data_IF_634737605397
#
_entry.id   IF_634737605397
#
_cell.length_a   1.000
_cell.length_b   1.000
_cell.length_c   1.000
_cell.angle_alpha   90.00
_cell.angle_beta   90.00
_cell.angle_gamma   90.00
#
_symmetry.space_group_name_H-M   'P 1'
#
loop_
_entity.id
_entity.type
_entity.pdbx_description
1 polymer ?
#
# COMPACT_ATOMS: atom_id res chain seq x y z
N UNK A 1 40.51 36.51 13.20
CA UNK A 1 39.93 37.45 14.02
C UNK A 1 39.08 38.26 13.06
N UNK A 2 38.07 38.96 13.20
CA UNK A 2 37.41 39.23 13.21
C UNK A 2 35.37 39.02 13.42
N UNK A 3 34.94 38.63 14.56
CA UNK A 3 33.69 38.79 15.47
C UNK A 3 32.94 39.89 14.48
N UNK A 4 31.51 39.56 14.26
CA UNK A 4 30.40 40.25 14.60
C UNK A 4 28.75 39.50 14.45
N UNK A 5 28.66 39.32 15.89
CA UNK A 5 27.00 39.19 15.89
C UNK A 5 26.26 39.95 15.04
N UNK A 6 25.08 39.15 14.51
CA UNK A 6 23.86 40.23 14.82
C UNK A 6 22.75 39.18 15.37
N UNK A 7 22.19 39.59 16.44
CA UNK A 7 21.15 39.09 17.24
C UNK A 7 19.71 40.03 17.25
N UNK A 8 18.88 39.42 16.37
CA UNK A 8 17.77 40.06 15.96
C UNK A 8 16.81 39.15 16.84
N UNK A 9 16.63 39.62 18.05
CA UNK A 9 15.48 39.51 18.86
C UNK A 9 14.48 40.46 18.48
N UNK A 10 12.62 40.22 17.96
CA UNK A 10 11.78 40.69 17.80
C UNK A 10 10.96 39.46 18.72
N UNK A 11 10.73 40.47 19.71
CA UNK A 11 9.23 39.86 20.04
C UNK A 11 8.35 40.95 20.04
N UNK A 12 6.93 40.14 19.66
CA UNK A 12 5.60 41.09 19.35
C UNK A 12 5.14 40.48 20.54
N UNK A 13 4.35 41.17 21.75
CA UNK A 13 3.21 40.79 22.35
C UNK A 13 2.28 40.93 21.34
N UNK A 14 1.20 40.05 21.40
CA UNK A 14 -0.50 40.96 20.81
C UNK A 14 -0.96 40.11 22.00
N UNK A 15 -1.70 40.29 22.67
CA UNK A 15 -2.61 39.60 24.03
C UNK A 15 -4.56 39.46 23.21
N UNK A 16 -5.06 38.14 23.82
CA UNK A 16 -6.40 38.24 24.29
C UNK A 16 -7.57 38.31 23.13
N UNK A 17 -7.98 37.45 23.04
CA UNK A 17 -9.67 37.76 22.87
C UNK A 17 -10.04 36.33 22.85
N UNK A 18 -11.02 35.60 23.72
CA UNK A 18 -11.74 34.55 24.03
C UNK A 18 -12.85 34.41 23.33
N UNK A 19 -13.35 34.35 21.93
CA UNK A 19 -15.15 34.67 21.80
C UNK A 19 -15.36 33.28 21.54
N UNK A 20 -15.62 32.76 22.61
CA UNK A 20 -16.96 31.07 22.87
C UNK A 20 -18.04 31.38 21.36
N UNK A 21 -17.64 30.73 20.65
CA UNK A 21 -19.21 30.83 19.67
C UNK A 21 -19.43 29.46 20.00
N UNK A 22 -20.20 28.71 20.67
CA UNK A 22 -20.60 27.50 21.12
C UNK A 22 -21.89 26.89 19.11
N UNK A 23 -21.26 26.49 18.80
CA UNK A 23 -22.01 25.85 17.70
C UNK A 23 -22.15 24.49 18.05
N UNK A 24 -23.04 24.51 18.42
CA UNK A 24 -23.57 23.04 18.52
C UNK A 24 -24.27 22.47 17.23
N UNK A 25 -23.27 22.02 16.45
CA UNK A 25 -23.43 20.98 15.57
C UNK A 25 -23.66 19.53 16.43
N UNK A 26 -25.44 19.54 15.84
CA UNK A 26 -26.19 18.45 16.48
C UNK A 26 -25.31 17.56 15.61
N UNK A 27 -24.32 16.47 15.01
CA UNK A 27 -24.22 15.64 14.59
C UNK A 27 -25.08 14.45 14.84
N UNK A 28 -25.83 14.13 13.50
CA UNK A 28 -26.80 13.09 13.57
C UNK A 28 -25.46 11.70 13.48
N UNK A 29 -25.80 11.26 15.38
CA UNK A 29 -24.86 9.89 15.57
C UNK A 29 -26.07 8.69 14.65
N UNK A 30 -25.33 8.65 13.09
CA UNK A 30 -25.83 7.47 12.57
C UNK A 30 -25.35 6.50 13.57
N UNK A 31 -26.32 5.71 13.59
CA UNK A 31 -26.18 4.46 14.32
C UNK A 31 -25.30 3.23 13.49
N UNK A 32 -23.56 3.07 13.85
CA UNK A 32 -23.23 2.01 12.92
C UNK A 32 -24.17 0.82 13.13
N UNK A 33 -24.38 0.31 11.36
CA UNK A 33 -25.73 -0.89 11.42
C UNK A 33 -24.59 -2.16 12.50
N UNK A 34 -25.09 -2.77 13.17
CA UNK A 34 -24.23 -3.65 14.10
C UNK A 34 -23.97 -5.15 13.56
N UNK A 35 -25.12 -5.12 12.10
CA UNK A 35 -25.37 -6.18 11.70
C UNK A 35 -24.59 -5.96 9.96
N UNK A 36 -23.71 -5.13 9.65
CA UNK A 36 -22.90 -4.54 8.94
C UNK A 36 -21.09 -5.29 9.14
N UNK A 37 -21.25 -6.85 8.81
CA UNK A 37 -19.86 -7.33 8.84
C UNK A 37 -19.26 -6.14 8.56
N UNK A 38 -18.21 -6.00 10.40
CA UNK A 38 -16.33 -5.48 10.50
C UNK A 38 -15.83 -6.23 9.02
N UNK A 39 -15.71 -6.16 7.78
CA UNK A 39 -15.09 -6.55 6.83
C UNK A 39 -13.74 -6.50 6.62
N UNK A 40 -13.43 -7.51 7.83
CA UNK A 40 -12.00 -7.35 8.72
C UNK A 40 -11.25 -8.11 7.21
N UNK A 41 -10.10 -7.34 6.86
CA UNK A 41 -9.56 -6.95 5.65
C UNK A 41 -10.19 -8.35 4.33
N UNK A 42 -11.23 -7.95 3.89
CA UNK A 42 -11.73 -9.16 2.99
C UNK A 42 -10.54 -9.72 2.34
N UNK A 43 -9.74 -9.42 1.71
CA UNK A 43 -8.66 -9.64 0.73
C UNK A 43 -7.71 -10.61 1.40
N UNK A 44 -7.74 -10.99 2.76
CA UNK A 44 -6.46 -11.21 3.29
C UNK A 44 -6.79 -13.14 3.42
N UNK A 45 -5.66 -13.95 2.73
CA UNK A 45 -5.58 -15.12 1.92
C UNK A 45 -5.16 -15.41 1.27
N UNK A 46 -5.02 -14.08 -0.12
CA UNK A 46 -4.73 -13.89 -1.07
C UNK A 46 -3.05 -14.37 -1.22
N UNK A 47 -2.60 -14.87 -1.54
CA UNK A 47 -1.21 -15.12 -1.63
C UNK A 47 -0.55 -15.41 -2.82
N UNK A 48 0.80 -14.42 -3.22
CA UNK A 48 1.33 -14.27 -4.72
C UNK A 48 1.37 -15.35 -5.33
N UNK A 49 1.25 -15.96 -6.34
CA UNK A 49 1.79 -17.25 -7.13
C UNK A 49 0.95 -18.27 -6.52
N UNK A 50 0.42 -18.40 -5.86
CA UNK A 50 -0.40 -19.41 -5.24
C UNK A 50 -2.31 -19.19 -5.67
N UNK A 51 -2.54 -17.67 -5.22
CA UNK A 51 -4.52 -17.59 -5.57
C UNK A 51 -4.43 -17.32 -7.05
N UNK A 52 -5.14 -18.41 -7.33
CA UNK A 52 -6.10 -17.55 -9.24
C UNK A 52 -7.20 -16.40 -8.73
N UNK A 53 -7.81 -16.17 -9.87
CA UNK A 53 -8.66 -15.06 -9.93
C UNK A 53 -9.92 -15.75 -9.51
N UNK A 54 -10.21 -16.72 -9.65
CA UNK A 54 -11.42 -17.58 -9.31
C UNK A 54 -11.31 -17.28 -7.02
N UNK A 55 -9.91 -17.63 -7.00
CA UNK A 55 -9.56 -17.40 -5.13
C UNK A 55 -9.88 -16.01 -4.92
N UNK A 56 -9.79 -14.94 -5.62
CA UNK A 56 -10.00 -13.64 -5.47
C UNK A 56 -11.36 -13.40 -5.85
N UNK A 57 -11.88 -13.41 -6.57
CA UNK A 57 -13.66 -13.86 -6.68
C UNK A 57 -14.19 -14.37 -5.47
N UNK A 58 -14.01 -15.58 -4.96
CA UNK A 58 -14.36 -15.87 -3.45
C UNK A 58 -14.25 -15.14 -2.38
N UNK A 59 -12.54 -14.84 -2.30
CA UNK A 59 -12.35 -14.23 -1.26
C UNK A 59 -13.51 -12.51 -1.05
N UNK A 60 -13.36 -11.83 -2.50
CA UNK A 60 -13.71 -10.51 -2.40
C UNK A 60 -15.76 -10.84 -2.05
N UNK A 61 -16.36 -12.03 -2.65
CA UNK A 61 -17.59 -12.19 -2.31
C UNK A 61 -18.19 -11.69 -3.61
N UNK A 62 -17.42 -11.89 -4.77
CA UNK A 62 -18.16 -11.31 -6.41
C UNK A 62 -18.72 -12.96 -6.78
N UNK A 63 -20.13 -12.93 -6.54
CA UNK A 63 -21.09 -14.09 -7.26
C UNK A 63 -20.84 -13.78 -9.01
N UNK A 64 -20.40 -15.35 -9.59
CA UNK A 64 -20.08 -15.12 -10.87
C UNK A 64 -19.07 -15.91 -11.10
N UNK A 65 -18.84 -16.77 -12.49
CA UNK A 65 -17.57 -17.00 -13.45
C UNK A 65 -16.70 -15.93 -13.47
N UNK A 66 -15.58 -16.22 -13.17
CA UNK A 66 -14.77 -15.15 -13.49
C UNK A 66 -14.33 -15.49 -14.67
N UNK A 67 -14.27 -15.28 -15.72
CA UNK A 67 -14.82 -15.45 -17.20
C UNK A 67 -14.39 -14.45 -17.78
N UNK A 68 -15.40 -13.00 -17.02
CA UNK A 68 -15.22 -11.85 -17.93
C UNK A 68 -14.62 -10.60 -17.15
N UNK A 69 -14.94 -10.82 -15.63
CA UNK A 69 -14.32 -9.33 -14.96
C UNK A 69 -13.10 -9.05 -14.94
N UNK A 70 -13.56 -8.17 -14.69
CA UNK A 70 -11.90 -7.13 -14.29
C UNK A 70 -11.32 -7.45 -12.96
N UNK A 71 -11.13 -8.41 -12.61
CA UNK A 71 -10.33 -8.89 -11.16
C UNK A 71 -9.37 -8.19 -10.72
N UNK A 72 -8.82 -7.52 -11.92
CA UNK A 72 -7.42 -6.31 -11.60
C UNK A 72 -7.85 -5.47 -10.42
N UNK A 73 -9.15 -5.00 -10.20
CA UNK A 73 -9.51 -3.35 -9.57
C UNK A 73 -9.43 -2.11 -9.77
N UNK A 74 -9.45 -1.48 -8.99
CA UNK A 74 -9.51 -1.38 -8.02
C UNK A 74 -10.81 -1.94 -6.69
N UNK A 75 -10.58 -2.51 -5.96
CA UNK A 75 -11.74 -3.29 -4.79
C UNK A 75 -11.81 -2.61 -3.68
N UNK A 76 -12.88 -2.06 -3.21
CA UNK A 76 -12.98 -1.22 -1.61
C UNK A 76 -13.00 -2.79 -0.71
N UNK A 77 -12.42 -2.52 0.29
CA UNK A 77 -11.86 -3.13 1.85
C UNK A 77 -11.79 -2.52 3.19
N UNK A 78 -11.78 -3.28 3.95
CA UNK A 78 -11.80 -2.38 5.00
C UNK A 78 -10.18 -1.65 5.01
N UNK A 79 -10.38 -0.41 5.71
CA UNK A 79 -9.22 0.60 5.62
C UNK A 79 -9.03 1.11 4.16
N UNK A 80 -9.09 0.63 2.93
CA UNK A 80 -8.64 1.02 1.39
C UNK A 80 -8.96 0.44 0.66
N UNK A 81 -8.34 0.15 -0.29
CA UNK A 81 -8.60 -0.23 -2.03
C UNK A 81 -7.27 -0.99 -2.22
N UNK A 82 -8.10 -2.44 -2.54
CA UNK A 82 -7.27 -3.37 -3.28
C UNK A 82 -7.39 -3.33 -4.85
N UNK A 83 -5.83 -3.50 -5.28
CA UNK A 83 -5.87 -3.87 -6.79
C UNK A 83 -5.06 -5.48 -6.84
N UNK A 84 -5.35 -6.06 -7.53
CA UNK A 84 -4.91 -7.50 -7.99
C UNK A 84 -3.80 -7.59 -9.53
N UNK A 85 -2.77 -7.91 -9.47
CA UNK A 85 -1.89 -8.14 -10.89
C UNK A 85 -1.97 -9.27 -10.79
N UNK A 86 -2.28 -9.67 -12.69
CA UNK A 86 -2.04 -11.51 -12.55
C UNK A 86 -0.24 -11.89 -13.19
N UNK A 87 -0.37 -12.92 -13.34
CA UNK A 87 1.51 -13.39 -14.07
C UNK A 87 0.41 -13.51 -15.36
N UNK A 88 0.40 -12.96 -16.40
CA UNK A 88 0.45 -12.92 -17.37
C UNK A 88 1.42 -13.89 -18.28
N UNK A 89 1.46 -14.15 -19.42
CA UNK A 89 2.42 -14.92 -20.37
C UNK A 89 3.69 -14.37 -20.48
N UNK A 90 3.21 -12.95 -20.94
CA UNK A 90 4.51 -12.11 -21.14
C UNK A 90 5.71 -12.06 -19.79
N UNK A 91 4.65 -12.02 -18.42
CA UNK A 91 5.52 -11.92 -17.43
C UNK A 91 5.95 -13.21 -17.02
N UNK A 92 5.24 -14.29 -17.45
CA UNK A 92 5.68 -15.85 -16.82
C UNK A 92 7.53 -15.79 -17.96
N UNK A 93 6.95 -15.21 -19.55
CA UNK A 93 8.19 -15.41 -20.26
C UNK A 93 9.40 -14.70 -19.48
N UNK A 94 9.04 -13.60 -19.01
CA UNK A 94 9.90 -12.60 -18.45
C UNK A 94 10.65 -13.20 -17.01
N UNK A 95 10.36 -13.83 -16.53
CA UNK A 95 10.43 -14.84 -15.46
C UNK A 95 10.59 -15.82 -15.62
N UNK A 96 10.82 -17.06 -16.50
CA UNK A 96 10.62 -18.39 -17.18
C UNK A 96 9.94 -18.92 -15.92
N UNK A 97 8.81 -18.50 -15.77
CA UNK A 97 8.13 -19.04 -15.24
C UNK A 97 6.89 -19.88 -15.63
N UNK A 98 6.98 -20.98 -15.51
CA UNK A 98 5.92 -22.83 -16.12
C UNK A 98 4.80 -21.85 -16.62
N UNK A 99 4.32 -21.77 -17.70
CA UNK A 99 3.13 -21.50 -18.59
C UNK A 99 1.68 -22.07 -17.52
N UNK A 100 1.92 -22.93 -16.36
CA UNK A 100 0.99 -23.53 -15.89
C UNK A 100 0.76 -22.43 -14.66
N UNK A 101 1.21 -21.88 -14.39
CA UNK A 101 1.54 -20.26 -13.82
C UNK A 101 0.70 -19.29 -14.24
N UNK A 102 0.46 -19.42 -15.34
CA UNK A 102 -0.45 -17.92 -16.06
C UNK A 102 -1.89 -17.47 -15.51
N UNK A 103 -1.98 -16.46 -14.87
CA UNK A 103 -3.42 -16.48 -14.69
C UNK A 103 -3.17 -16.59 -12.90
N UNK A 104 -2.14 -16.46 -12.07
CA UNK A 104 -1.84 -16.42 -11.30
C UNK A 104 -1.67 -15.13 -10.54
N UNK A 105 -2.64 -14.67 -9.39
CA UNK A 105 -2.06 -13.65 -8.58
C UNK A 105 -0.70 -13.12 -8.79
N UNK A 106 0.22 -12.55 -9.09
CA UNK A 106 1.38 -12.08 -8.78
C UNK A 106 1.81 -10.84 -7.66
N UNK A 107 0.99 -10.03 -7.54
CA UNK A 107 1.20 -8.92 -6.98
C UNK A 107 0.04 -8.00 -6.27
N UNK A 108 -0.67 -7.91 -5.10
CA UNK A 108 -1.17 -7.57 -4.47
C UNK A 108 -1.18 -5.67 -3.85
N UNK A 109 -1.84 -4.94 -4.60
CA UNK A 109 -1.45 -3.65 -3.92
C UNK A 109 -2.69 -3.20 -3.29
N UNK A 110 -2.19 -2.88 -2.20
CA UNK A 110 -3.42 -2.16 -0.95
C UNK A 110 -2.77 -0.43 -0.97
N UNK A 111 -4.01 0.42 -1.39
CA UNK A 111 -4.04 1.85 -0.93
C UNK A 111 -4.70 2.04 0.28
N UNK A 112 -4.36 2.00 1.75
CA UNK A 112 -4.83 2.89 2.74
C UNK A 112 -5.47 3.70 2.20
N UNK A 113 -6.79 3.92 3.22
CA UNK A 113 -7.82 5.09 2.90
C UNK A 113 -7.05 6.68 4.25
N UNK A 114 -6.73 6.00 5.08
CA UNK A 114 -6.17 6.58 6.42
C UNK A 114 -4.67 6.58 5.59
N UNK A 115 -3.58 8.09 5.17
CA UNK A 115 -2.47 8.46 5.60
C UNK A 115 -1.80 7.59 6.75
N UNK A 116 -0.67 6.64 6.20
CA UNK A 116 -0.05 6.27 7.04
C UNK A 116 1.58 6.48 7.07
N UNK A 117 1.78 7.28 8.10
CA UNK A 117 3.40 7.74 8.14
C UNK A 117 4.40 7.02 8.58
N UNK A 118 5.67 6.50 7.70
CA UNK A 118 6.64 6.14 8.22
C UNK A 118 7.03 5.59 9.51
N UNK A 119 6.89 6.22 10.58
CA UNK A 119 7.08 6.14 11.59
C UNK A 119 5.99 5.42 12.49
N UNK A 120 4.79 5.27 11.76
CA UNK A 120 4.39 4.24 12.40
C UNK A 120 3.95 3.33 12.04
N UNK A 121 5.38 2.49 10.64
CA UNK A 121 5.67 1.28 10.43
C UNK A 121 6.51 0.54 11.26
N UNK A 122 6.75 -0.57 11.65
CA UNK A 122 6.74 -1.55 11.67
C UNK A 122 8.86 -1.65 11.16
N UNK A 123 9.05 -0.58 10.65
CA UNK A 123 10.25 -0.66 9.76
C UNK A 123 11.76 -1.24 10.47
N UNK A 124 12.38 -2.77 10.41
CA UNK A 124 13.40 -3.25 10.53
C UNK A 124 14.01 -3.13 9.56
N UNK A 125 15.73 -3.68 10.11
CA UNK A 125 17.06 -3.51 9.50
C UNK A 125 16.90 -4.32 7.76
N UNK A 126 16.09 -5.33 8.00
CA UNK A 126 15.68 -5.86 6.76
C UNK A 126 14.78 -5.42 5.69
N UNK A 127 14.23 -4.36 6.05
CA UNK A 127 13.96 -3.45 4.92
C UNK A 127 14.64 -2.56 4.18
N UNK A 128 15.13 -2.83 2.61
CA UNK A 128 16.38 -2.42 1.76
C UNK A 128 15.57 -0.58 1.37
N UNK A 129 16.18 -0.04 0.76
CA UNK A 129 15.69 1.70 0.23
C UNK A 129 15.73 1.24 -1.00
N UNK A 130 14.65 1.41 -1.88
CA UNK A 130 15.10 1.49 -3.49
C UNK A 130 14.79 2.75 -4.00
N UNK A 131 15.14 2.75 -4.29
CA UNK A 131 14.56 4.64 -5.53
C UNK A 131 14.31 4.58 -6.67
N UNK A 132 13.84 4.65 -7.55
CA UNK A 132 13.40 4.34 -8.71
C UNK A 132 13.98 5.95 -9.57
N UNK A 133 15.00 5.52 -10.28
CA UNK A 133 15.95 7.01 -10.60
C UNK A 133 14.98 7.69 -11.82
N UNK A 134 13.70 7.07 -12.59
CA UNK A 134 13.03 7.85 -13.37
C UNK A 134 11.78 8.76 -13.02
N UNK A 135 11.11 8.18 -11.50
CA UNK A 135 9.70 8.73 -11.06
C UNK A 135 10.71 8.88 -9.19
N UNK A 136 11.16 10.57 -9.63
CA UNK A 136 11.23 11.12 -8.34
C UNK A 136 10.13 11.23 -7.57
N UNK A 137 8.90 11.18 -7.44
CA UNK A 137 7.99 10.90 -6.90
C UNK A 137 7.75 10.76 -5.35
N UNK A 138 8.75 9.35 -5.90
CA UNK A 138 8.10 7.97 -4.55
C UNK A 138 9.81 7.50 -4.34
N UNK A 139 9.62 6.59 -3.19
CA UNK A 139 10.70 5.70 -3.27
C UNK A 139 10.12 4.40 -2.03
N UNK A 140 10.77 3.57 -2.53
CA UNK A 140 10.41 1.89 -1.73
C UNK A 140 10.83 1.86 -0.39
N UNK A 141 10.35 0.63 0.48
CA UNK A 141 11.22 0.00 1.34
C UNK A 141 10.88 -1.64 1.50
N UNK A 142 11.69 -2.35 0.48
CA UNK A 142 11.15 -3.96 0.46
C UNK A 142 11.70 -5.05 1.69
N UNK A 143 11.42 -5.59 1.87
CA UNK A 143 11.99 -6.96 2.25
C UNK A 143 12.00 -8.01 1.51
N UNK A 144 12.64 -9.19 1.79
CA UNK A 144 13.30 -10.43 1.01
C UNK A 144 11.65 -11.32 1.14
N UNK A 145 10.95 -10.78 1.84
CA UNK A 145 9.90 -11.60 2.46
C UNK A 145 8.41 -11.37 1.44
N UNK A 146 9.03 -10.44 0.54
CA UNK A 146 7.98 -9.63 -0.25
C UNK A 146 7.33 -8.87 -0.10
N UNK A 147 7.22 -8.24 0.87
CA UNK A 147 6.75 -6.82 1.48
C UNK A 147 7.49 -5.70 1.23
N UNK A 148 6.63 -4.68 0.38
CA UNK A 148 7.07 -3.25 0.08
C UNK A 148 6.04 -2.22 0.73
N UNK A 149 6.89 -1.21 0.67
CA UNK A 149 5.74 0.19 1.19
C UNK A 149 6.37 1.05 0.08
N UNK A 150 5.23 1.89 -0.99
CA UNK A 150 5.74 2.83 -1.17
C UNK A 150 5.53 4.11 -0.72
N UNK A 151 5.94 5.12 -0.74
CA UNK A 151 5.94 6.17 0.01
C UNK A 151 5.93 7.23 -1.33
N UNK A 152 5.57 8.57 -1.02
CA UNK A 152 5.10 10.14 -1.29
C UNK A 152 6.73 10.62 -0.77
N UNK A 153 7.44 11.12 -1.88
CA UNK A 153 8.61 11.85 -1.91
C UNK A 153 8.34 12.88 -0.89
N UNK A 154 8.87 13.91 0.17
CA UNK A 154 8.24 15.06 0.52
C UNK A 154 7.32 15.03 1.37
N UNK A 155 6.54 14.07 1.73
CA UNK A 155 5.61 13.48 2.83
C UNK A 155 5.80 12.61 3.77
N UNK A 156 6.64 11.80 3.31
CA UNK A 156 6.65 10.40 4.08
C UNK A 156 5.57 9.84 4.12
N UNK A 157 4.43 9.72 3.65
CA UNK A 157 3.36 9.02 3.82
C UNK A 157 3.45 8.05 3.22
N UNK A 158 3.16 6.64 3.36
CA UNK A 158 2.96 5.83 2.47
C UNK A 158 1.77 5.83 1.66
N UNK A 159 1.91 5.66 0.52
CA UNK A 159 0.86 5.67 -0.28
C UNK A 159 0.05 3.99 -1.00
N UNK A 160 0.60 3.18 -1.50
CA UNK A 160 0.55 1.82 -1.50
C UNK A 160 1.47 0.81 -0.72
N UNK A 161 0.48 0.00 -0.14
CA UNK A 161 1.51 -1.36 0.41
C UNK A 161 1.97 -2.41 -0.38
N UNK A 162 2.53 -3.26 -0.81
CA UNK A 162 2.70 -3.84 -1.98
C UNK A 162 3.35 -5.36 -1.25
N UNK A 163 2.23 -6.77 -1.70
CA UNK A 163 2.53 -7.59 -1.41
C UNK A 163 2.92 -8.55 -2.77
N UNK A 164 4.17 -8.88 -2.52
CA UNK A 164 4.51 -9.67 -4.52
C UNK A 164 5.33 -10.94 -3.73
N UNK A 165 5.50 -11.59 -4.64
CA UNK A 165 6.02 -13.26 -3.91
C UNK A 165 7.58 -12.60 -3.68
N UNK A 166 7.77 -13.85 -2.38
CA UNK A 166 9.39 -13.33 -1.84
C UNK A 166 10.09 -13.75 -2.93
N UNK A 167 11.31 -12.99 -2.68
CA UNK A 167 12.89 -13.48 -3.65
C UNK A 167 13.44 -14.73 -3.43
N UNK A 168 12.92 -15.75 -2.88
CA UNK A 168 12.81 -17.17 -2.40
C UNK A 168 11.91 -18.01 -3.52
N UNK A 169 11.14 -16.92 -3.56
CA UNK A 169 9.63 -17.85 -5.05
C UNK A 169 10.22 -17.20 -6.40
N UNK A 170 10.69 -16.19 -6.07
CA UNK A 170 11.18 -15.26 -7.89
C UNK A 170 12.26 -16.19 -7.77
N UNK A 171 12.96 -16.30 -7.32
CA UNK A 171 14.75 -16.79 -7.92
C UNK A 171 14.19 -18.82 -8.04
N UNK A 172 13.31 -19.26 -7.37
CA UNK A 172 12.87 -20.47 -8.21
C UNK A 172 12.33 -20.77 -9.54
N UNK A 173 11.51 -19.39 -9.60
CA UNK A 173 11.28 -19.28 -11.63
C UNK A 173 12.70 -18.31 -12.35
N UNK A 174 13.76 -18.93 -11.61
CA UNK A 174 15.30 -18.52 -12.10
C UNK A 174 15.30 -17.28 -12.58
N UNK A 175 15.01 -16.41 -12.04
CA UNK A 175 15.21 -15.19 -12.29
C UNK A 175 16.01 -14.31 -11.34
N UNK A 176 17.57 -13.79 -11.44
CA UNK A 176 18.91 -13.33 -10.87
C UNK A 176 18.68 -11.83 -10.46
N UNK A 177 17.66 -11.38 -10.53
CA UNK A 177 17.06 -9.88 -10.34
C UNK A 177 17.56 -9.65 -8.62
N UNK A 178 18.25 -8.24 -8.84
CA UNK A 178 18.96 -7.56 -7.26
C UNK A 178 17.56 -6.98 -6.47
N UNK A 179 16.90 -6.48 -7.74
CA UNK A 179 15.32 -5.34 -6.95
C UNK A 179 14.21 -6.56 -7.84
N UNK A 180 13.09 -7.13 -7.35
CA UNK A 180 12.07 -7.50 -7.80
C UNK A 180 11.17 -6.68 -6.84
N UNK A 181 10.10 -5.76 -8.07
CA UNK A 181 9.36 -4.47 -7.83
C UNK A 181 7.98 -5.84 -7.38
#
# INVERSE_FOLDING_TARGET
MITLSLIMKMRFLTALAPLALLFFFGAALVPADPNKPVAGNSWRGIVPLRSTAADVARVLGLDGDPGDHDLTGPFPVDGGEVTFSYLSASLADMFRAPKSMTGRVFTVYFKPTSGLARQDLKLTPDFKRCAEDMDKTFYYFVTEGGLAYRFVRGSDMVDVIIYQPSRSEVRRLAVNTTCVF
#
